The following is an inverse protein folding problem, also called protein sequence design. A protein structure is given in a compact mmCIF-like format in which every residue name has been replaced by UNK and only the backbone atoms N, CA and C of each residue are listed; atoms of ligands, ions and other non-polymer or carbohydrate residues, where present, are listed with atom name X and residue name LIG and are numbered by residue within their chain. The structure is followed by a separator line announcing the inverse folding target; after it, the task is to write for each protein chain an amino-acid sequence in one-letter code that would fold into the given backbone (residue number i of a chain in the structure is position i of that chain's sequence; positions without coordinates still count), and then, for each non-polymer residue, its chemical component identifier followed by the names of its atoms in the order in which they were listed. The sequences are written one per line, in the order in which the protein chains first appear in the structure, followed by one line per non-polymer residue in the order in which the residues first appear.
data_IF_588022426797
#
_entry.id   IF_588022426797
#
_cell.length_a   1.000
_cell.length_b   1.000
_cell.length_c   1.000
_cell.angle_alpha   90.00
_cell.angle_beta   90.00
_cell.angle_gamma   90.00
#
_symmetry.space_group_name_H-M   'P 1'
#
loop_
_entity.id
_entity.type
_entity.pdbx_description
1 polymer ?
#
# COMPACT_ATOMS: atom_id res chain seq x y z
N UNK A 1 9.36 37.36 45.30
CA UNK A 1 8.57 35.68 45.80
C UNK A 1 8.95 34.69 44.85
N UNK A 2 9.84 34.06 45.21
CA UNK A 2 10.03 32.89 46.01
C UNK A 2 8.98 31.39 45.61
N UNK A 3 9.48 30.92 45.24
CA UNK A 3 8.82 29.24 45.78
C UNK A 3 7.22 28.48 44.74
N UNK A 4 7.12 27.36 44.33
CA UNK A 4 8.02 26.12 44.52
C UNK A 4 7.91 25.42 43.61
N UNK A 5 9.02 24.94 43.55
CA UNK A 5 9.23 23.43 42.59
C UNK A 5 8.57 22.02 43.34
N UNK A 6 7.85 22.01 43.26
CA UNK A 6 7.15 20.49 43.52
C UNK A 6 7.60 19.45 42.66
N UNK A 7 9.13 18.49 42.94
CA UNK A 7 9.35 17.25 42.43
C UNK A 7 8.40 16.08 43.32
N UNK A 8 7.65 15.41 42.09
CA UNK A 8 7.07 14.29 42.93
C UNK A 8 7.84 12.97 42.32
N UNK A 9 8.99 12.41 43.37
CA UNK A 9 9.29 11.57 43.15
C UNK A 9 8.15 10.10 43.48
N UNK A 10 8.38 9.39 41.94
CA UNK A 10 7.53 7.82 42.50
C UNK A 10 8.58 7.34 42.77
N UNK A 11 8.76 6.19 43.92
CA UNK A 11 9.73 5.55 44.09
C UNK A 11 9.00 4.21 44.05
N UNK A 12 9.53 3.39 42.83
CA UNK A 12 9.29 2.13 42.74
C UNK A 12 9.82 1.13 43.17
N UNK A 13 9.54 0.33 43.94
CA UNK A 13 10.29 -0.56 44.91
C UNK A 13 10.58 -1.48 43.76
N UNK A 14 11.99 -1.88 43.36
CA UNK A 14 12.82 -3.14 43.10
C UNK A 14 12.71 -4.41 44.05
N UNK A 15 11.48 -4.99 43.62
CA UNK A 15 11.48 -6.60 44.16
C UNK A 15 12.26 -7.31 43.42
N UNK A 16 13.81 -7.41 44.35
CA UNK A 16 14.69 -8.44 43.63
C UNK A 16 14.08 -9.82 44.04
N UNK A 17 13.59 -10.74 42.74
CA UNK A 17 13.31 -11.81 42.87
C UNK A 17 14.58 -12.49 42.91
N UNK A 18 15.09 -13.37 43.91
CA UNK A 18 16.41 -14.29 43.78
C UNK A 18 16.10 -15.07 41.80
N UNK A 19 17.53 -15.40 41.44
CA UNK A 19 17.55 -16.33 40.54
C UNK A 19 17.95 -17.56 41.35
N UNK A 20 16.68 -18.45 40.29
CA UNK A 20 17.41 -19.79 40.85
C UNK A 20 17.34 -20.33 39.30
N UNK A 21 18.18 -21.03 38.93
CA UNK A 21 18.17 -21.78 37.64
C UNK A 21 16.92 -23.09 37.27
N UNK A 22 16.45 -22.32 36.21
CA UNK A 22 15.29 -23.20 35.41
C UNK A 22 16.43 -23.48 33.97
N UNK A 23 16.57 -24.41 34.00
CA UNK A 23 16.87 -25.38 32.13
C UNK A 23 16.06 -24.55 31.00
N UNK A 24 17.23 -24.18 30.05
CA UNK A 24 16.16 -24.27 28.99
C UNK A 24 15.66 -25.14 28.76
N UNK A 25 14.33 -25.50 28.15
CA UNK A 25 14.08 -26.31 27.03
C UNK A 25 13.96 -25.64 25.51
N UNK A 26 15.02 -26.14 24.84
CA UNK A 26 15.30 -25.97 23.25
C UNK A 26 14.53 -27.48 23.68
N UNK A 27 13.50 -27.25 23.66
CA UNK A 27 13.07 -28.72 23.66
C UNK A 27 11.76 -28.66 21.91
N UNK A 28 12.57 -29.01 20.89
CA UNK A 28 11.63 -29.69 20.64
C UNK A 28 11.22 -30.59 20.69
N UNK A 29 9.65 -30.46 21.40
CA UNK A 29 8.53 -31.06 21.20
C UNK A 29 8.78 -31.76 20.13
N UNK A 30 9.09 -33.14 20.32
CA UNK A 30 8.88 -34.43 19.34
C UNK A 30 7.54 -34.81 20.26
N UNK A 31 6.41 -34.06 19.96
CA UNK A 31 5.17 -34.67 20.11
C UNK A 31 5.07 -35.88 20.14
N UNK A 32 4.37 -37.15 20.70
CA UNK A 32 4.61 -38.33 20.56
C UNK A 32 3.17 -38.07 19.64
N UNK A 33 3.38 -38.69 18.03
CA UNK A 33 2.52 -38.67 17.19
C UNK A 33 0.92 -39.46 17.46
N UNK A 34 0.20 -38.72 17.71
CA UNK A 34 -0.99 -39.52 18.15
C UNK A 34 -1.63 -39.57 16.93
N UNK A 35 -1.64 -40.91 16.63
CA UNK A 35 -2.36 -41.88 15.21
C UNK A 35 -3.68 -41.40 14.97
N UNK A 36 -4.43 -40.50 16.01
CA UNK A 36 -6.26 -40.16 15.85
C UNK A 36 -5.83 -38.87 15.20
N UNK A 37 -4.81 -37.95 15.06
CA UNK A 37 -4.27 -36.76 14.47
C UNK A 37 -3.87 -36.93 13.00
N UNK A 38 -5.48 -35.99 12.18
CA UNK A 38 -4.68 -36.07 10.71
C UNK A 38 -3.11 -35.45 10.29
N UNK A 39 -2.88 -34.54 11.28
CA UNK A 39 -1.32 -33.87 10.65
C UNK A 39 -0.59 -33.90 12.38
N UNK A 40 0.55 -34.11 11.98
CA UNK A 40 1.59 -33.72 12.97
C UNK A 40 2.85 -34.33 12.08
N UNK A 41 4.13 -34.54 13.15
CA UNK A 41 5.12 -35.39 12.35
C UNK A 41 4.98 -36.68 12.50
N UNK A 42 5.13 -37.31 11.27
CA UNK A 42 5.55 -37.24 10.20
C UNK A 42 4.48 -36.55 9.34
N UNK A 43 3.19 -37.04 9.39
CA UNK A 43 2.10 -35.99 8.68
C UNK A 43 1.64 -34.74 8.31
N UNK A 44 2.84 -34.14 7.93
CA UNK A 44 2.69 -32.75 7.10
C UNK A 44 1.35 -32.57 6.48
N UNK A 45 1.02 -31.37 6.41
CA UNK A 45 -0.31 -30.58 6.12
C UNK A 45 0.39 -30.15 4.09
N UNK A 46 -0.62 -30.10 3.49
CA UNK A 46 -0.71 -29.99 2.40
C UNK A 46 -0.03 -28.52 2.09
N UNK A 47 1.03 -27.83 0.72
CA UNK A 47 1.49 -26.57 1.18
C UNK A 47 0.29 -25.36 1.24
N UNK A 48 0.94 -24.54 1.53
CA UNK A 48 -0.02 -23.65 2.13
C UNK A 48 -1.31 -23.92 3.44
N UNK A 49 -1.14 -25.13 4.10
CA UNK A 49 -1.72 -25.18 5.38
C UNK A 49 -1.06 -25.47 6.42
N UNK A 50 -0.91 -25.39 7.57
CA UNK A 50 0.25 -25.27 8.63
C UNK A 50 -1.37 -27.09 9.58
N UNK A 51 -0.26 -27.46 10.40
CA UNK A 51 -0.97 -28.29 11.90
C UNK A 51 -1.53 -27.45 12.58
N UNK A 52 -2.67 -27.39 12.88
CA UNK A 52 -2.95 -26.62 14.30
C UNK A 52 -4.23 -27.47 14.82
N UNK A 53 -3.46 -28.58 16.67
CA UNK A 53 -4.60 -29.25 17.12
C UNK A 53 -4.88 -30.11 16.31
N UNK A 54 -3.79 -31.15 15.60
CA UNK A 54 -4.03 -32.14 14.58
C UNK A 54 -4.83 -31.88 13.16
N UNK A 55 -5.32 -30.58 12.95
CA UNK A 55 -5.89 -30.57 11.42
C UNK A 55 -5.31 -29.57 10.87
N UNK A 56 -5.78 -29.48 9.52
CA UNK A 56 -4.66 -28.71 8.69
C UNK A 56 -5.86 -27.99 8.47
N UNK A 57 -4.95 -26.68 8.73
CA UNK A 57 -5.71 -25.25 8.63
C UNK A 57 -4.91 -24.60 8.07
N UNK A 58 -5.51 -23.78 6.62
CA UNK A 58 -5.42 -22.88 5.61
C UNK A 58 -4.37 -21.73 6.49
N UNK A 59 -3.19 -21.80 5.90
CA UNK A 59 -2.09 -21.10 6.28
C UNK A 59 -0.70 -21.34 6.53
N UNK A 60 0.10 -20.28 7.29
CA UNK A 60 1.74 -21.14 7.49
C UNK A 60 2.09 -20.32 9.11
N UNK A 61 2.86 -20.61 9.32
CA UNK A 61 3.81 -20.47 10.55
C UNK A 61 5.05 -20.11 10.40
N UNK A 62 5.81 -21.06 9.07
CA UNK A 62 7.40 -20.91 8.77
C UNK A 62 6.93 -20.72 7.41
N UNK A 63 8.31 -20.48 6.76
CA UNK A 63 8.45 -21.31 5.26
C UNK A 63 8.05 -23.01 4.86
N UNK A 64 8.20 -23.23 6.03
CA UNK A 64 8.55 -24.88 5.12
C UNK A 64 6.90 -25.40 4.80
N UNK A 65 5.89 -24.43 5.36
CA UNK A 65 4.76 -24.95 4.90
C UNK A 65 4.15 -24.64 3.90
N UNK A 66 4.78 -23.77 3.02
CA UNK A 66 4.88 -22.64 1.98
C UNK A 66 5.34 -23.41 0.68
N UNK A 67 5.07 -23.41 -0.10
CA UNK A 67 5.54 -23.98 -1.55
C UNK A 67 6.97 -22.93 -2.04
N UNK A 68 7.71 -23.72 -2.52
CA UNK A 68 9.42 -23.61 -2.71
C UNK A 68 9.24 -21.81 -3.20
N UNK A 69 8.51 -21.45 -3.99
CA UNK A 69 8.57 -20.15 -4.48
C UNK A 69 7.26 -19.19 -3.50
N UNK A 70 7.43 -19.95 -2.21
CA UNK A 70 6.29 -18.94 -1.56
C UNK A 70 6.84 -18.77 -0.01
N UNK A 71 6.54 -17.64 0.25
CA UNK A 71 6.71 -17.38 1.83
C UNK A 71 6.14 -17.44 2.91
N UNK A 72 6.05 -17.50 4.52
CA UNK A 72 5.32 -17.53 5.15
C UNK A 72 5.03 -16.39 5.41
N UNK A 73 3.86 -15.18 5.41
CA UNK A 73 3.53 -14.18 5.97
C UNK A 73 3.05 -14.41 7.40
N UNK A 74 4.26 -14.10 8.75
CA UNK A 74 3.36 -14.33 9.93
C UNK A 74 2.71 -13.75 10.47
N UNK A 75 2.53 -12.37 9.73
CA UNK A 75 1.77 -11.36 10.54
C UNK A 75 -0.10 -12.03 10.21
N UNK A 76 0.06 -12.49 9.14
CA UNK A 76 -1.31 -12.76 8.12
C UNK A 76 -1.38 -14.55 8.22
N UNK A 77 -0.56 -15.16 8.43
CA UNK A 77 -0.46 -16.58 8.84
C UNK A 77 -0.89 -17.48 7.12
N UNK A 78 -0.35 -16.70 6.56
CA UNK A 78 -0.48 -17.09 4.67
C UNK A 78 0.54 -17.12 4.10
N UNK A 79 0.57 -18.32 3.20
CA UNK A 79 1.35 -18.30 2.22
C UNK A 79 1.64 -16.82 1.20
N UNK A 80 2.35 -16.40 0.59
CA UNK A 80 2.28 -15.72 -0.54
C UNK A 80 3.92 -15.47 -1.37
N UNK A 81 3.76 -15.26 -2.55
CA UNK A 81 4.89 -15.93 -3.39
C UNK A 81 5.94 -15.10 -3.34
N UNK A 82 7.17 -15.22 -3.25
CA UNK A 82 8.43 -14.95 -2.95
C UNK A 82 8.74 -13.76 -4.52
N UNK A 83 8.14 -14.10 -5.16
CA UNK A 83 8.36 -13.36 -6.61
C UNK A 83 7.40 -13.21 -7.64
N UNK A 84 6.64 -11.55 -7.92
CA UNK A 84 5.43 -11.34 -8.74
C UNK A 84 5.72 -11.55 -10.28
N UNK A 85 5.33 -12.32 -10.84
CA UNK A 85 5.15 -11.97 -12.76
C UNK A 85 4.66 -10.72 -13.04
N UNK A 86 4.82 -10.30 -13.66
CA UNK A 86 3.96 -8.96 -14.13
C UNK A 86 3.75 -9.43 -15.63
N UNK A 87 2.34 -9.13 -15.87
CA UNK A 87 1.48 -9.00 -17.25
C UNK A 87 1.65 -8.23 -18.01
N UNK A 88 1.93 -8.01 -19.15
CA UNK A 88 1.55 -8.89 -20.44
C UNK A 88 2.87 -10.43 -20.38
N UNK A 89 4.14 -9.77 -19.81
CA UNK A 89 4.94 -10.71 -20.28
C UNK A 89 5.19 -11.87 -19.93
N UNK A 90 4.52 -12.39 -18.53
CA UNK A 90 4.23 -13.20 -18.27
C UNK A 90 2.65 -13.71 -18.08
N UNK A 91 2.05 -14.41 -19.14
CA UNK A 91 0.82 -14.32 -19.01
C UNK A 91 -0.18 -14.81 -17.89
N UNK A 92 -1.03 -14.11 -17.35
CA UNK A 92 -1.97 -14.54 -16.21
C UNK A 92 -2.14 -16.32 -16.46
N UNK A 93 -2.48 -17.14 -15.33
CA UNK A 93 -3.17 -18.03 -15.32
C UNK A 93 -4.65 -18.30 -16.20
N UNK A 94 -4.76 -19.51 -16.30
CA UNK A 94 -6.10 -19.55 -16.69
C UNK A 94 -7.09 -18.92 -16.30
N UNK A 95 -7.21 -18.66 -14.70
CA UNK A 95 -8.15 -18.57 -13.47
C UNK A 95 -8.20 -16.94 -13.00
N UNK A 96 -7.13 -16.42 -13.82
CA UNK A 96 -6.53 -15.34 -13.41
C UNK A 96 -6.66 -13.91 -14.90
N UNK A 97 -6.93 -12.57 -14.50
CA UNK A 97 -6.96 -11.95 -15.12
C UNK A 97 -5.49 -10.44 -15.35
N UNK A 98 -5.20 -9.90 -16.67
CA UNK A 98 -4.32 -9.33 -15.91
C UNK A 98 -4.68 -7.70 -15.86
N UNK A 99 -4.27 -6.77 -14.47
CA UNK A 99 -5.49 -5.70 -13.86
C UNK A 99 -3.85 -4.69 -13.72
N UNK A 100 -4.06 -3.49 -14.65
CA UNK A 100 -2.75 -3.06 -14.59
C UNK A 100 -0.95 -3.82 -14.08
N UNK A 101 -1.09 -4.43 -15.29
CA UNK A 101 0.32 -5.36 -15.38
C UNK A 101 0.25 -6.31 -14.17
N UNK A 102 -0.10 -6.57 -13.10
CA UNK A 102 -0.56 -7.76 -12.26
C UNK A 102 -1.69 -8.52 -12.55
N UNK A 103 -1.68 -9.65 -12.27
CA UNK A 103 -2.10 -10.88 -12.25
C UNK A 103 -3.13 -10.86 -10.91
N UNK A 104 -4.40 -10.91 -11.13
CA UNK A 104 -5.48 -10.97 -10.07
C UNK A 104 -6.78 -12.49 -10.71
N UNK A 105 -7.48 -12.81 -9.40
CA UNK A 105 -8.35 -13.73 -10.13
C UNK A 105 -9.38 -13.26 -10.74
N UNK A 106 -9.81 -14.07 -11.65
CA UNK A 106 -11.06 -13.96 -13.00
C UNK A 106 -12.62 -13.45 -11.87
N UNK A 107 -12.46 -14.60 -11.00
CA UNK A 107 -13.97 -14.69 -10.33
C UNK A 107 -13.80 -14.67 -8.87
N UNK A 108 -13.76 -13.29 -8.49
CA UNK A 108 -13.79 -12.91 -7.39
C UNK A 108 -15.78 -12.99 -7.02
N UNK A 109 -15.74 -14.01 -5.99
CA UNK A 109 -17.06 -13.47 -5.58
C UNK A 109 -17.85 -11.50 -5.24
N UNK A 110 -18.92 -11.52 -5.67
CA UNK A 110 -19.00 -10.10 -5.86
C UNK A 110 -19.68 -9.94 -4.49
N UNK A 111 -18.98 -9.34 -4.04
CA UNK A 111 -18.90 -8.57 -2.81
C UNK A 111 -19.28 -7.20 -2.73
N UNK A 112 -20.83 -6.79 -2.01
CA UNK A 112 -21.01 -5.47 -1.83
C UNK A 112 -20.25 -5.01 -1.01
N UNK A 113 -19.21 -4.47 -1.26
CA UNK A 113 -18.05 -3.01 -0.68
C UNK A 113 -18.78 -1.56 -0.68
N UNK A 114 -17.89 -1.20 0.27
CA UNK A 114 -18.18 0.52 0.12
C UNK A 114 -16.54 1.44 -0.10
N UNK A 115 -16.52 1.99 -1.51
CA UNK A 115 -15.59 2.19 -1.45
C UNK A 115 -15.28 3.81 -1.19
N UNK A 116 -15.95 4.57 -0.49
CA UNK A 116 -15.68 5.39 0.39
C UNK A 116 -15.21 4.98 1.63
N UNK A 117 -15.25 3.68 2.21
CA UNK A 117 -15.17 3.62 3.29
C UNK A 117 -13.51 3.02 3.73
N UNK A 118 -12.39 2.96 4.32
CA UNK A 118 -11.47 2.17 4.62
C UNK A 118 -12.29 0.61 5.30
N UNK A 119 -12.72 0.70 5.79
CA UNK A 119 -13.60 -0.52 6.17
C UNK A 119 -14.44 -0.89 5.02
N UNK A 120 -14.21 -1.28 4.03
CA UNK A 120 -14.54 -1.00 2.55
C UNK A 120 -15.40 -2.42 2.39
N UNK A 121 -15.35 -2.73 3.55
CA UNK A 121 -16.33 -4.96 3.58
C UNK A 121 -15.15 -5.90 2.76
N UNK A 122 -14.20 -5.40 2.06
CA UNK A 122 -13.41 -6.56 1.55
C UNK A 122 -12.55 -6.92 2.39
N UNK A 123 -11.78 -8.34 2.16
CA UNK A 123 -11.06 -8.70 2.60
C UNK A 123 -9.56 -8.08 2.65
N UNK A 124 -9.16 -8.28 3.50
CA UNK A 124 -7.12 -7.72 4.61
C UNK A 124 -6.78 -7.40 2.65
N UNK A 125 -6.55 -8.56 2.12
CA UNK A 125 -5.81 -7.98 0.91
C UNK A 125 -6.51 -7.77 -0.44
N UNK A 126 -7.98 -7.07 -0.24
CA UNK A 126 -8.18 -6.47 -1.54
C UNK A 126 -8.73 -5.37 -1.36
N UNK A 127 -8.80 -4.02 -2.14
CA UNK A 127 -9.60 -2.83 -2.22
C UNK A 127 -11.15 -3.25 -2.58
N UNK A 128 -11.84 -2.34 -1.99
CA UNK A 128 -13.57 -2.12 -2.76
C UNK A 128 -13.00 -0.70 -3.78
N UNK A 129 -12.94 -1.01 -5.33
CA UNK A 129 -12.85 -0.35 -5.95
C UNK A 129 -14.27 -0.45 -6.96
N UNK A 130 -14.44 1.32 -7.73
CA UNK A 130 -15.35 1.36 -8.70
C UNK A 130 -14.63 1.35 -10.19
N UNK A 131 -14.75 1.08 -10.54
CA UNK A 131 -14.09 1.42 -12.09
C UNK A 131 -14.86 2.78 -13.03
N UNK A 132 -16.15 2.95 -12.96
CA UNK A 132 -17.03 4.00 -12.95
C UNK A 132 -17.90 4.22 -12.18
N UNK A 133 -18.20 5.61 -12.11
CA UNK A 133 -19.69 5.87 -11.73
C UNK A 133 -21.03 4.84 -11.78
N UNK A 134 -21.10 4.09 -12.69
CA UNK A 134 -21.94 3.05 -13.51
C UNK A 134 -21.78 2.10 -12.98
N UNK A 135 -20.56 1.89 -12.39
CA UNK A 135 -20.35 0.01 -12.44
C UNK A 135 -20.51 0.33 -10.82
N UNK A 136 -21.20 -1.47 -10.24
CA UNK A 136 -21.22 -1.54 -9.35
C UNK A 136 -19.74 -1.88 -8.46
N UNK A 137 -19.21 -1.57 -7.40
CA UNK A 137 -17.95 -1.70 -6.58
C UNK A 137 -17.87 -3.00 -6.31
N UNK A 138 -16.99 -3.27 -6.54
CA UNK A 138 -15.79 -4.60 -6.20
C UNK A 138 -14.82 -5.04 -5.51
N UNK A 139 -14.43 -6.12 -5.08
CA UNK A 139 -13.19 -6.30 -3.82
C UNK A 139 -12.02 -6.70 -5.33
N UNK A 140 -10.95 -5.53 -5.08
CA UNK A 140 -9.75 -6.48 -6.11
C UNK A 140 -8.65 -6.38 -5.17
N UNK A 141 -8.54 -8.00 -5.34
CA UNK A 141 -7.35 -8.65 -4.43
C UNK A 141 -6.16 -8.21 -4.75
N UNK A 142 -5.37 -7.37 -3.97
CA UNK A 142 -4.13 -6.69 -4.33
C UNK A 142 -3.05 -7.71 -4.32
N UNK A 143 -2.32 -7.56 -4.85
CA UNK A 143 -0.57 -8.56 -4.42
C UNK A 143 -0.14 -7.98 -3.41
N UNK A 144 0.01 -9.02 -2.60
CA UNK A 144 0.76 -9.13 -1.37
C UNK A 144 2.46 -8.68 -1.91
N UNK A 145 3.02 -8.01 -0.51
CA UNK A 145 4.25 -7.13 -0.56
C UNK A 145 5.43 -8.69 -0.50
N UNK A 146 6.66 -8.81 -1.04
CA UNK A 146 7.94 -9.37 -0.65
C UNK A 146 7.53 -9.50 1.21
N UNK A 147 8.84 -10.55 1.48
CA UNK A 147 8.98 -10.63 3.06
C UNK A 147 9.64 -9.43 3.17
N UNK A 148 10.89 -8.79 2.28
CA UNK A 148 11.44 -7.48 3.21
C UNK A 148 10.71 -7.00 2.91
N UNK A 149 9.20 -6.41 2.56
CA UNK A 149 8.62 -5.02 2.15
C UNK A 149 8.45 -4.49 0.99
N UNK A 150 9.32 -5.57 -0.07
CA UNK A 150 9.12 -5.10 -1.33
C UNK A 150 8.10 -5.34 -2.06
N UNK A 151 7.68 -4.12 -2.99
CA UNK A 151 6.71 -4.23 -4.12
C UNK A 151 7.57 -4.38 -5.68
N UNK A 152 7.18 -4.91 -6.37
CA UNK A 152 7.54 -4.68 -8.11
C UNK A 152 6.35 -3.50 -8.00
N UNK A 153 8.04 -2.48 -8.87
CA UNK A 153 7.62 -1.35 -9.22
C UNK A 153 6.93 -0.84 -10.56
N UNK A 154 6.19 -2.20 -11.35
CA UNK A 154 5.82 -2.30 -12.32
C UNK A 154 5.85 -0.80 -13.45
N UNK A 155 4.61 -0.38 -13.55
CA UNK A 155 4.50 1.04 -14.88
C UNK A 155 4.76 1.76 -14.38
N UNK A 156 3.91 1.91 -12.63
CA UNK A 156 3.13 2.55 -12.08
C UNK A 156 3.71 3.00 -11.05
N UNK A 157 4.65 2.32 -10.37
CA UNK A 157 5.09 2.17 -9.22
C UNK A 157 4.43 1.29 -8.05
N UNK A 158 4.50 1.21 -7.03
CA UNK A 158 4.19 0.39 -5.87
C UNK A 158 5.13 0.54 -4.38
N UNK A 159 4.00 0.28 -3.55
CA UNK A 159 4.87 0.52 -2.24
C UNK A 159 3.94 -0.24 -1.36
N UNK A 160 4.96 -1.01 -0.26
CA UNK A 160 3.83 -2.11 0.70
C UNK A 160 3.42 -1.48 1.77
N UNK A 161 1.89 -2.14 1.72
CA UNK A 161 1.65 -1.23 2.97
C UNK A 161 2.03 -1.89 4.58
N UNK A 162 2.28 -1.08 5.35
CA UNK A 162 3.36 -1.26 6.41
C UNK A 162 2.24 -0.35 7.50
N UNK A 163 1.14 -0.88 7.23
CA UNK A 163 -0.16 -0.35 8.16
C UNK A 163 -0.40 1.24 8.11
N UNK A 164 -0.22 1.42 6.57
CA UNK A 164 -0.50 2.96 5.94
C UNK A 164 -2.28 3.26 6.07
N UNK A 165 -3.07 1.86 5.26
CA UNK A 165 -4.24 1.60 5.61
C UNK A 165 -4.59 0.87 6.67
N UNK A 166 -5.06 1.16 7.71
CA UNK A 166 -5.94 0.32 8.89
C UNK A 166 -6.89 -0.97 8.39
N UNK A 167 -6.20 -1.69 8.88
CA UNK A 167 -7.50 -3.10 8.22
C UNK A 167 -6.86 -3.72 7.13
N UNK A 168 -5.84 -3.16 6.47
CA UNK A 168 -5.63 -4.35 4.99
C UNK A 168 -3.90 -4.74 5.43
N UNK A 169 -4.06 -5.48 4.87
CA UNK A 169 -2.77 -6.65 4.86
C UNK A 169 -1.60 -6.32 4.46
N UNK A 170 -0.02 -6.62 4.56
CA UNK A 170 0.91 -5.92 3.49
C UNK A 170 0.69 -7.08 2.05
N UNK A 171 -0.54 -5.81 1.23
CA UNK A 171 -0.29 -5.75 0.28
C UNK A 171 0.24 -4.39 -0.09
N UNK A 172 0.76 -4.54 -1.98
CA UNK A 172 1.83 -3.87 -2.46
C UNK A 172 0.25 -2.54 -3.29
N UNK A 173 0.16 -1.23 -2.56
CA UNK A 173 -0.42 -0.18 -3.29
C UNK A 173 -0.13 0.34 -4.31
N UNK A 174 -0.58 -0.03 -5.75
CA UNK A 174 -0.71 0.59 -6.67
C UNK A 174 -0.10 2.03 -7.06
N UNK A 175 1.02 2.40 -7.91
CA UNK A 175 1.06 3.79 -7.72
C UNK A 175 1.39 4.74 -6.55
N UNK A 176 1.52 3.96 -5.55
CA UNK A 176 2.18 4.88 -4.10
C UNK A 176 3.39 4.61 -4.07
N UNK A 177 3.81 5.33 -2.85
CA UNK A 177 5.82 5.48 -2.70
C UNK A 177 5.79 5.83 -1.63
N UNK A 178 7.53 5.41 -1.08
CA UNK A 178 7.95 6.96 0.03
C UNK A 178 9.14 7.37 -0.45
N UNK A 179 9.84 6.86 -0.95
CA UNK A 179 10.87 7.32 -2.27
C UNK A 179 10.87 7.13 -3.37
N UNK A 180 11.64 7.31 -4.05
CA UNK A 180 11.94 7.28 -5.69
C UNK A 180 11.98 5.50 -6.13
N UNK A 181 12.79 5.23 -5.12
CA UNK A 181 13.01 3.40 -5.17
C UNK A 181 11.52 2.59 -5.45
N UNK A 182 10.64 3.52 -5.18
CA UNK A 182 8.95 2.63 -5.42
C UNK A 182 8.42 3.02 -6.59
N UNK A 183 9.38 3.60 -7.29
CA UNK A 183 8.79 4.44 -8.53
C UNK A 183 9.19 4.22 -9.88
N UNK A 184 8.51 3.90 -10.64
CA UNK A 184 9.67 3.72 -12.26
C UNK A 184 10.81 4.60 -12.42
N UNK A 185 11.55 4.36 -13.39
CA UNK A 185 12.97 4.70 -13.52
C UNK A 185 12.27 6.20 -14.00
N UNK A 186 13.17 7.06 -13.50
CA UNK A 186 13.15 8.89 -14.02
C UNK A 186 11.97 9.21 -13.21
N UNK A 187 10.95 8.48 -12.34
CA UNK A 187 9.74 9.24 -12.32
C UNK A 187 10.32 9.55 -10.39
N UNK A 188 9.50 10.24 -9.63
CA UNK A 188 9.42 11.37 -8.78
C UNK A 188 8.84 10.43 -7.52
N UNK A 189 8.78 10.66 -6.23
CA UNK A 189 7.99 10.22 -5.67
C UNK A 189 6.84 11.47 -5.08
N UNK A 190 5.75 11.83 -5.22
CA UNK A 190 5.50 13.17 -5.26
C UNK A 190 4.39 13.40 -3.56
N UNK A 191 4.59 13.90 -2.57
CA UNK A 191 3.81 14.10 -1.51
C UNK A 191 3.12 15.32 -1.50
N UNK A 192 1.99 15.20 -1.42
CA UNK A 192 1.24 16.74 -1.24
C UNK A 192 1.32 17.45 0.32
N UNK A 193 2.03 16.84 1.34
CA UNK A 193 2.10 17.64 2.84
C UNK A 193 3.36 16.86 3.20
N UNK A 194 4.11 17.39 3.64
CA UNK A 194 5.37 17.36 4.24
C UNK A 194 5.00 16.52 5.32
N UNK A 195 3.81 16.16 6.19
CA UNK A 195 3.72 14.94 7.01
C UNK A 195 3.37 13.86 6.45
N UNK A 196 2.95 13.76 5.12
CA UNK A 196 2.64 12.31 4.30
C UNK A 196 3.50 11.48 4.65
N UNK A 197 3.48 10.38 5.31
CA UNK A 197 4.24 9.43 4.77
C UNK A 197 4.30 8.64 3.36
N UNK A 198 2.88 8.22 2.91
CA UNK A 198 3.06 7.98 1.14
C UNK A 198 3.07 9.22 0.17
N UNK A 199 3.27 9.04 -0.71
CA UNK A 199 3.44 9.61 -1.95
C UNK A 199 2.48 9.00 -2.88
N UNK A 200 2.69 9.36 -4.07
CA UNK A 200 2.52 8.67 -5.66
C UNK A 200 3.48 8.97 -6.53
N UNK A 201 3.84 7.89 -7.03
CA UNK A 201 4.70 7.94 -8.43
C UNK A 201 4.05 9.18 -9.62
N UNK A 202 4.87 9.77 -9.86
CA UNK A 202 4.75 10.68 -10.75
C UNK A 202 5.97 10.53 -12.24
N UNK A 203 5.39 10.84 -13.23
CA UNK A 203 6.61 11.13 -13.94
C UNK A 203 6.49 12.28 -14.26
N UNK A 204 6.59 13.57 -14.00
CA UNK A 204 6.08 14.75 -14.02
C UNK A 204 5.84 15.13 -15.33
N UNK A 205 5.25 14.18 -16.17
CA UNK A 205 4.71 15.07 -17.91
C UNK A 205 3.46 15.34 -17.71
N UNK A 206 3.19 16.22 -18.63
CA UNK A 206 1.94 16.67 -18.78
C UNK A 206 0.77 15.57 -17.95
N UNK A 207 -0.15 16.62 -17.47
CA UNK A 207 -1.12 15.84 -16.13
C UNK A 207 -1.24 14.76 -15.40
N UNK A 208 0.62 14.82 -15.10
CA UNK A 208 1.09 13.66 -14.08
C UNK A 208 0.93 14.57 -13.29
N UNK A 209 0.52 14.09 -12.14
CA UNK A 209 0.43 14.01 -10.30
C UNK A 209 1.64 15.32 -9.88
N UNK A 210 1.32 16.98 -9.20
CA UNK A 210 2.71 17.70 -8.65
C UNK A 210 2.02 18.08 -7.42
N UNK A 211 2.99 18.25 -6.39
CA UNK A 211 3.01 18.98 -5.42
C UNK A 211 3.43 20.59 -5.74
N UNK A 212 4.34 20.78 -6.01
CA UNK A 212 4.99 21.99 -6.40
C UNK A 212 5.71 21.74 -7.80
N UNK A 213 6.36 23.18 -8.66
CA UNK A 213 6.80 22.84 -10.01
C UNK A 213 8.30 21.84 -9.83
N UNK A 214 8.73 21.70 -9.26
CA UNK A 214 9.85 20.92 -9.32
C UNK A 214 9.58 19.40 -9.63
N UNK A 215 7.83 18.89 -9.44
CA UNK A 215 7.80 17.45 -10.33
C UNK A 215 7.61 17.34 -10.91
N UNK A 216 7.31 18.55 -11.94
CA UNK A 216 7.12 18.97 -13.02
C UNK A 216 8.20 18.55 -14.05
N UNK A 217 8.65 17.55 -15.31
CA UNK A 217 9.31 17.95 -15.99
C UNK A 217 9.24 19.64 -17.00
N UNK A 218 10.38 19.86 -17.74
CA UNK A 218 10.77 20.95 -18.44
C UNK A 218 10.61 22.11 -17.94
N UNK A 219 9.05 22.75 -18.59
CA UNK A 219 8.83 24.16 -18.44
C UNK A 219 7.11 24.42 -18.29
N UNK A 220 6.49 22.63 -17.77
CA UNK A 220 5.65 22.60 -17.14
C UNK A 220 5.31 23.60 -15.54
N UNK A 221 4.10 24.05 -15.51
CA UNK A 221 3.66 24.58 -14.24
C UNK A 221 3.16 23.75 -13.08
N UNK A 222 2.88 23.82 -12.10
CA UNK A 222 1.95 22.45 -10.68
C UNK A 222 0.95 23.55 -10.60
N UNK A 223 -0.29 24.05 -10.98
CA UNK A 223 -2.02 24.78 -10.33
C UNK A 223 -1.49 23.54 -9.61
N UNK A 224 -1.70 23.98 -8.46
CA UNK A 224 -1.99 23.32 -6.72
C UNK A 224 -3.57 24.11 -6.40
N UNK A 225 -4.60 22.72 -6.46
CA UNK A 225 -5.76 23.26 -5.85
C UNK A 225 -5.62 23.24 -4.10
N UNK A 226 -5.87 24.74 -3.93
CA UNK A 226 -5.67 25.10 -2.26
C UNK A 226 -6.55 24.12 -1.30
N UNK A 227 -7.06 23.30 -1.98
CA UNK A 227 -7.97 22.56 -0.75
C UNK A 227 -7.66 21.23 -1.08
N UNK A 228 -6.93 20.51 -1.59
CA UNK A 228 -6.94 19.34 -2.19
C UNK A 228 -5.48 19.41 -1.53
N UNK A 229 -4.53 20.15 -2.13
CA UNK A 229 -2.85 20.58 -2.22
C UNK A 229 -2.48 19.69 -2.76
N UNK A 230 -3.10 18.79 -4.18
CA UNK A 230 -3.05 18.17 -5.04
C UNK A 230 -3.28 19.19 -6.73
N UNK A 231 -1.94 18.79 -7.35
CA UNK A 231 -1.77 19.35 -8.76
C UNK A 231 -1.37 18.96 -9.63
N UNK A 232 -1.77 18.96 -10.84
CA UNK A 232 -1.30 18.27 -12.55
C UNK A 232 -0.19 19.05 -12.76
N UNK A 233 0.66 18.65 -13.55
CA UNK A 233 1.49 19.16 -14.41
C UNK A 233 1.05 20.06 -15.67
N UNK A 234 0.95 20.96 -16.26
CA UNK A 234 0.17 21.80 -16.99
C UNK A 234 1.22 22.73 -17.65
N UNK A 235 1.08 22.67 -19.30
CA UNK A 235 1.75 23.14 -20.24
C UNK A 235 1.22 25.04 -20.08
N UNK A 236 0.36 25.43 -19.42
CA UNK A 236 -0.32 26.95 -18.87
C UNK A 236 -1.22 27.24 -20.62
N UNK A 237 -1.50 26.27 -21.92
CA UNK A 237 -2.26 26.45 -22.80
C UNK A 237 -3.62 26.88 -22.61
N UNK A 238 -4.19 27.29 -23.47
CA UNK A 238 -5.75 27.35 -23.58
C UNK A 238 -7.09 26.22 -22.94
N UNK A 239 -7.60 26.49 -21.70
CA UNK A 239 -8.31 25.63 -21.20
C UNK A 239 -7.20 24.65 -20.03
N UNK A 240 -6.18 25.24 -19.74
CA UNK A 240 -5.47 23.94 -18.93
C UNK A 240 -5.43 24.59 -17.54
N UNK A 241 -5.52 24.09 -16.71
CA UNK A 241 -5.58 24.27 -15.30
C UNK A 241 -5.08 25.80 -14.72
N UNK A 242 -5.05 26.24 -14.19
CA UNK A 242 -3.97 27.07 -13.56
C UNK A 242 -4.52 27.82 -11.90
N UNK A 243 -3.53 28.25 -10.94
CA UNK A 243 -3.92 28.70 -9.74
C UNK A 243 -3.76 30.11 -9.90
N UNK A 244 -2.74 30.68 -10.81
CA UNK A 244 -2.50 32.20 -11.04
C UNK A 244 -1.78 32.43 -12.73
N UNK A 245 -1.99 33.83 -12.88
CA UNK A 245 -1.53 33.88 -14.47
C UNK A 245 -0.37 33.88 -14.67
N UNK A 246 0.72 33.01 -13.68
CA UNK A 246 2.07 32.64 -14.17
C UNK A 246 2.16 31.28 -14.70
N UNK A 247 1.12 30.48 -14.22
CA UNK A 247 1.04 28.86 -14.60
C UNK A 247 0.36 29.15 -16.07
N UNK A 248 0.18 30.17 -16.93
CA UNK A 248 -0.47 30.31 -18.19
C UNK A 248 0.37 30.75 -18.98
N UNK A 249 0.50 30.11 -20.35
CA UNK A 249 0.96 30.90 -21.58
C UNK A 249 0.55 32.05 -21.95
N UNK A 250 2.22 32.63 -21.87
CA UNK A 250 2.17 34.32 -22.83
C UNK A 250 0.71 34.66 -23.51
N UNK A 251 0.08 35.38 -22.78
CA UNK A 251 -1.04 36.48 -24.10
C UNK A 251 -2.75 35.57 -23.17
N UNK A 252 -2.51 34.96 -22.05
CA UNK A 252 -3.71 34.08 -21.22
C UNK A 252 -3.73 34.86 -20.14
N UNK A 253 -4.95 35.06 -19.57
CA UNK A 253 -5.10 34.48 -17.90
C UNK A 253 -5.49 33.57 -17.47
N UNK A 254 -5.77 33.59 -15.77
CA UNK A 254 -5.81 32.64 -15.61
C UNK A 254 -7.27 32.89 -15.05
N UNK A 255 -8.69 32.61 -15.58
CA UNK A 255 -9.78 32.68 -15.43
C UNK A 255 -10.58 31.78 -14.40
N UNK A 256 -11.57 32.56 -13.54
CA UNK A 256 -12.51 31.65 -12.76
C UNK A 256 -11.15 31.18 -10.89
N UNK A 257 -9.93 31.59 -11.84
CA UNK A 257 -9.48 30.94 -9.95
C UNK A 257 -9.91 31.87 -8.67
N UNK A 258 -10.52 31.20 -8.08
CA UNK A 258 -11.35 32.13 -7.09
C UNK A 258 -10.50 31.59 -5.80
N UNK A 259 -9.81 32.92 -4.65
CA UNK A 259 -9.29 32.35 -3.84
C UNK A 259 -9.78 31.43 -2.92
N UNK A 260 -9.14 30.35 -2.71
CA UNK A 260 -9.61 29.04 -1.42
C UNK A 260 -10.73 28.17 -1.84
N UNK A 261 -11.09 28.38 -3.28
CA UNK A 261 -12.31 26.95 -4.09
C UNK A 261 -12.14 26.26 -4.94
N UNK A 262 -11.32 26.70 -6.18
CA UNK A 262 -11.31 26.11 -6.95
C UNK A 262 -9.69 26.58 -8.03
N UNK A 263 -9.17 25.61 -8.62
CA UNK A 263 -8.41 26.06 -9.92
C UNK A 263 -9.15 26.50 -11.00
N UNK A 264 -8.62 27.79 -11.79
CA UNK A 264 -8.93 28.05 -13.06
C UNK A 264 -9.03 27.58 -14.09
N UNK A 265 -9.12 28.20 -15.08
CA UNK A 265 -8.60 28.21 -16.54
C UNK A 265 -8.12 28.93 -17.03
N UNK A 266 -6.85 28.92 -18.32
CA UNK A 266 -6.20 29.84 -18.52
C UNK A 266 -7.03 29.87 -20.05
N UNK A 267 -7.33 31.66 -19.97
CA UNK A 267 -8.30 32.31 -21.01
C UNK A 267 -7.73 33.10 -21.47
N UNK A 268 -7.85 33.95 -23.13
CA UNK A 268 -7.58 34.87 -23.44
C UNK A 268 -7.35 36.29 -22.48
N UNK A 269 -6.86 36.80 -22.39
CA UNK A 269 -6.76 38.81 -21.91
C UNK A 269 -7.84 39.38 -22.06
N UNK A 270 -9.14 39.33 -22.13
CA UNK A 270 -10.20 40.24 -21.93
C UNK A 270 -9.71 42.02 -22.27
#
# INVERSE_FOLDING_TARGET
MRCLCLALALSLSLVACSESPTDDPDTTSSGVYDSSKPCGEPNKCPSGQFCWNGLCVVGCNTNQECAADQFCDTFWKQCANKTVSTCPEVPCAASQTCVNSVCTAKDQPKQTCDPDSFADGCANDAFCLRESEAADPSCFTMQRCGADGSCPVGLEGAVCNESYVSGKGRICLPGGCRTAAHCPNSWACVRFDANQVLGFCSSGGLHALCAEKEDCQGSFSCPVDPVSQMGTCSNGAFGSQCSSKADCQPGLDCFGAMPGTALGSCAPEM
#
